data_IF_869888857624
#
_entry.id   IF_869888857624
#
_cell.length_a   1.000
_cell.length_b   1.000
_cell.length_c   1.000
_cell.angle_alpha   90.00
_cell.angle_beta   90.00
_cell.angle_gamma   90.00
#
_symmetry.space_group_name_H-M   'P 1'
#
loop_
_entity.id
_entity.type
_entity.pdbx_description
1 polymer ?
#
# COMPACT_ATOMS: atom_id res chain seq x y z
N UNK A 1 -40.27 -20.11 24.21
CA UNK A 1 -40.38 -20.75 23.24
C UNK A 1 -39.46 -20.17 22.19
N UNK A 2 -38.54 -20.99 21.42
CA UNK A 2 -37.27 -20.75 20.90
C UNK A 2 -38.07 -20.62 19.00
N UNK A 3 -37.02 -19.01 19.37
CA UNK A 3 -36.81 -19.16 17.60
C UNK A 3 -35.59 -18.75 17.54
N UNK A 4 -34.69 -19.68 16.52
CA UNK A 4 -33.42 -19.86 16.80
C UNK A 4 -32.75 -19.24 15.85
N UNK A 5 -31.58 -18.60 16.21
CA UNK A 5 -30.59 -17.64 15.67
C UNK A 5 -29.70 -18.44 14.31
N UNK A 6 -30.89 -18.25 13.05
CA UNK A 6 -29.86 -18.98 12.01
C UNK A 6 -28.42 -18.10 11.46
N UNK A 7 -27.57 -18.47 11.80
CA UNK A 7 -25.93 -18.53 11.74
C UNK A 7 -25.65 -18.71 10.42
N UNK A 8 -25.21 -17.63 9.42
CA UNK A 8 -24.76 -17.67 7.93
C UNK A 8 -23.53 -17.72 7.73
N UNK A 9 -22.66 -18.85 8.23
CA UNK A 9 -21.50 -18.24 8.00
C UNK A 9 -20.98 -18.87 6.63
N UNK A 10 -20.40 -17.72 6.18
CA UNK A 10 -20.04 -16.99 5.02
C UNK A 10 -18.89 -17.74 4.35
N UNK A 11 -18.40 -19.25 4.19
CA UNK A 11 -17.72 -20.16 3.74
C UNK A 11 -16.63 -19.20 2.38
N UNK A 12 -15.78 -18.65 2.89
CA UNK A 12 -14.74 -18.03 1.07
C UNK A 12 -13.52 -19.14 0.58
N UNK A 13 -14.73 -19.62 -0.02
CA UNK A 13 -13.67 -21.08 -0.80
C UNK A 13 -12.68 -20.07 -1.48
N UNK A 14 -11.62 -20.38 -1.84
CA UNK A 14 -10.80 -20.00 -2.76
C UNK A 14 -10.52 -19.94 -3.79
N UNK A 15 -11.14 -19.56 -4.76
CA UNK A 15 -11.11 -19.41 -6.42
C UNK A 15 -9.96 -19.22 -7.26
N UNK A 16 -9.03 -19.64 -6.87
CA UNK A 16 -7.50 -19.93 -7.86
C UNK A 16 -7.78 -20.45 -9.07
N UNK A 17 -9.13 -19.48 -10.13
CA UNK A 17 -9.38 -20.26 -11.32
C UNK A 17 -8.16 -19.21 -12.07
N UNK A 18 -7.14 -19.69 -12.75
CA UNK A 18 -6.16 -19.19 -13.83
C UNK A 18 -7.55 -19.53 -14.86
N UNK A 19 -7.86 -18.06 -16.12
CA UNK A 19 -8.10 -18.56 -16.51
C UNK A 19 -7.23 -19.38 -17.99
N UNK A 20 -7.82 -20.55 -18.14
CA UNK A 20 -7.16 -21.00 -19.35
C UNK A 20 -7.74 -20.29 -20.90
N UNK A 21 -6.27 -19.76 -21.12
CA UNK A 21 -7.09 -19.40 -22.86
C UNK A 21 -7.48 -20.46 -23.53
N UNK A 22 -8.48 -21.03 -23.87
CA UNK A 22 -7.99 -21.77 -24.81
C UNK A 22 -8.39 -21.50 -26.24
N UNK A 23 -6.84 -21.67 -26.53
CA UNK A 23 -6.35 -21.10 -28.64
C UNK A 23 -7.38 -22.44 -29.03
N UNK A 24 -8.24 -21.89 -29.79
CA UNK A 24 -8.78 -23.09 -30.75
C UNK A 24 -7.69 -23.10 -31.57
N UNK A 25 -7.11 -24.40 -31.81
CA UNK A 25 -6.55 -25.17 -32.66
C UNK A 25 -7.39 -26.07 -33.09
N UNK A 26 -7.97 -25.61 -34.39
CA UNK A 26 -8.29 -26.84 -35.40
C UNK A 26 -7.76 -27.93 -35.38
N UNK A 27 -8.13 -29.08 -34.88
CA UNK A 27 -8.36 -30.41 -35.28
C UNK A 27 -8.46 -31.54 -33.98
N UNK A 28 -8.96 -32.45 -34.15
CA UNK A 28 -9.74 -33.25 -33.33
C UNK A 28 -8.64 -34.55 -33.00
N UNK A 29 -7.82 -34.47 -32.33
CA UNK A 29 -7.22 -35.99 -32.24
C UNK A 29 -6.63 -35.81 -30.57
N UNK A 30 -6.92 -36.55 -29.19
CA UNK A 30 -6.83 -36.48 -28.55
C UNK A 30 -5.61 -37.93 -28.26
N UNK A 31 -4.56 -37.81 -28.15
CA UNK A 31 -3.33 -38.78 -28.01
C UNK A 31 -2.91 -38.97 -26.07
N UNK A 32 -3.85 -39.82 -25.63
CA UNK A 32 -3.28 -40.04 -24.53
C UNK A 32 -2.07 -41.46 -24.73
N UNK A 33 -0.39 -41.02 -24.56
CA UNK A 33 0.28 -41.82 -24.27
C UNK A 33 1.05 -41.62 -22.71
N UNK A 34 0.55 -42.69 -22.27
CA UNK A 34 1.13 -43.23 -20.37
C UNK A 34 2.56 -43.31 -20.89
N UNK A 35 3.51 -42.73 -20.87
CA UNK A 35 5.11 -42.60 -21.13
C UNK A 35 5.53 -42.43 -19.73
N UNK A 36 6.14 -43.44 -18.58
CA UNK A 36 6.95 -43.87 -17.46
C UNK A 36 8.59 -43.39 -18.30
N UNK A 37 8.65 -41.81 -18.39
CA UNK A 37 10.33 -41.92 -18.64
C UNK A 37 11.17 -41.43 -18.19
N UNK A 38 11.64 -41.83 -17.35
CA UNK A 38 12.83 -41.57 -16.78
C UNK A 38 13.83 -40.76 -17.46
N UNK A 39 13.89 -39.83 -18.07
CA UNK A 39 14.70 -39.11 -18.91
C UNK A 39 14.06 -37.72 -18.33
N UNK A 40 14.51 -36.98 -17.27
CA UNK A 40 13.99 -35.78 -16.62
C UNK A 40 14.63 -34.90 -17.86
N UNK A 41 13.77 -34.43 -18.65
CA UNK A 41 14.20 -33.54 -19.84
C UNK A 41 14.50 -32.35 -19.45
N UNK A 42 15.92 -31.92 -19.48
CA UNK A 42 16.57 -30.54 -18.38
C UNK A 42 15.90 -29.36 -18.92
N UNK A 43 14.91 -28.92 -20.02
CA UNK A 43 14.28 -28.28 -20.36
C UNK A 43 12.85 -27.61 -19.94
N UNK A 44 12.35 -28.61 -19.37
CA UNK A 44 11.18 -28.59 -18.78
C UNK A 44 11.18 -27.01 -17.54
N UNK A 45 10.13 -26.05 -17.31
CA UNK A 45 9.98 -25.41 -16.42
C UNK A 45 10.06 -25.83 -14.93
N UNK A 46 10.59 -25.19 -14.32
CA UNK A 46 10.72 -25.63 -12.76
C UNK A 46 10.00 -24.74 -11.95
N UNK A 47 9.28 -25.23 -11.08
CA UNK A 47 8.39 -24.67 -9.93
C UNK A 47 9.30 -24.01 -8.93
N UNK A 48 9.92 -22.37 -9.44
CA UNK A 48 10.76 -21.69 -8.33
C UNK A 48 10.08 -20.16 -8.38
N UNK A 49 10.06 -19.79 -6.94
CA UNK A 49 9.65 -18.39 -7.04
C UNK A 49 10.66 -17.38 -8.19
N UNK A 50 9.89 -16.51 -8.36
CA UNK A 50 10.22 -15.23 -9.25
C UNK A 50 11.74 -14.88 -9.29
N UNK A 51 12.49 -15.51 -9.86
CA UNK A 51 14.13 -14.51 -9.38
C UNK A 51 13.90 -12.91 -10.16
N UNK A 52 12.97 -12.87 -10.80
CA UNK A 52 13.09 -11.37 -11.35
C UNK A 52 12.05 -10.48 -10.41
N UNK A 53 11.94 -10.77 -9.39
CA UNK A 53 10.69 -9.83 -8.73
C UNK A 53 11.28 -8.81 -7.66
N UNK A 54 10.76 -7.37 -7.94
CA UNK A 54 11.17 -6.01 -7.75
C UNK A 54 10.84 -6.03 -5.97
N UNK A 55 11.92 -5.85 -5.80
CA UNK A 55 11.79 -5.63 -3.71
C UNK A 55 10.61 -4.49 -3.64
N UNK A 56 9.53 -4.87 -3.01
CA UNK A 56 8.29 -3.75 -2.49
C UNK A 56 9.14 -2.36 -1.89
N UNK A 57 8.04 -1.58 -2.63
CA UNK A 57 8.82 -0.34 -2.32
C UNK A 57 8.25 0.12 -1.41
N UNK A 58 8.94 0.74 -0.19
CA UNK A 58 8.67 0.89 0.88
C UNK A 58 8.40 2.66 1.31
N UNK A 59 7.39 3.19 2.28
CA UNK A 59 7.14 4.76 2.86
C UNK A 59 8.78 5.63 3.26
N UNK A 60 8.84 6.44 3.40
CA UNK A 60 9.67 6.77 4.17
C UNK A 60 9.84 6.96 5.65
N UNK A 61 8.58 6.88 6.34
CA UNK A 61 8.94 5.97 7.84
C UNK A 61 9.14 4.90 7.76
N UNK A 62 8.67 4.05 7.17
CA UNK A 62 8.72 2.69 7.10
C UNK A 62 10.24 2.12 6.93
N UNK A 63 11.22 2.44 5.88
CA UNK A 63 12.18 2.70 5.97
C UNK A 63 13.04 3.04 7.03
N UNK A 64 12.87 3.99 7.10
CA UNK A 64 13.50 4.97 8.60
C UNK A 64 12.79 4.47 10.19
N UNK A 65 12.13 3.60 10.68
CA UNK A 65 11.42 3.01 11.36
C UNK A 65 11.10 3.96 12.28
N UNK A 66 10.66 4.87 11.61
CA UNK A 66 10.10 6.29 12.47
C UNK A 66 8.67 6.35 13.07
N UNK A 67 8.08 5.60 14.33
CA UNK A 67 6.84 5.88 14.46
C UNK A 67 6.67 7.40 15.06
N UNK A 68 5.57 8.30 13.94
CA UNK A 68 4.61 9.76 14.46
C UNK A 68 4.41 9.98 15.98
N UNK A 69 4.91 10.86 16.44
CA UNK A 69 4.22 11.15 17.71
C UNK A 69 3.83 12.81 18.08
N UNK A 70 2.64 12.74 18.28
CA UNK A 70 2.58 14.26 18.66
C UNK A 70 3.52 14.94 19.12
N UNK A 71 3.82 14.93 20.41
CA UNK A 71 5.19 15.51 20.78
C UNK A 71 6.40 16.16 19.87
N UNK A 72 6.27 15.31 18.79
CA UNK A 72 7.69 15.79 18.11
C UNK A 72 7.02 16.61 16.88
N UNK A 73 6.77 17.59 17.07
CA UNK A 73 6.26 18.79 15.88
C UNK A 73 6.88 18.96 15.30
N UNK A 74 8.44 19.43 15.23
CA UNK A 74 8.93 19.49 14.06
C UNK A 74 8.96 17.92 13.17
N UNK A 75 8.58 17.07 13.11
CA UNK A 75 8.31 15.51 11.93
C UNK A 75 6.96 15.97 11.33
N UNK A 76 6.22 16.57 12.45
CA UNK A 76 4.84 16.52 11.45
C UNK A 76 4.22 17.49 11.20
N UNK A 77 5.38 18.65 11.19
CA UNK A 77 5.25 20.08 10.57
C UNK A 77 5.32 19.74 9.25
N UNK A 78 6.22 19.11 8.80
CA UNK A 78 6.70 18.75 7.45
C UNK A 78 5.46 17.75 6.44
N UNK A 79 4.06 17.53 7.25
CA UNK A 79 3.22 17.21 6.65
C UNK A 79 2.04 18.17 6.28
N UNK A 80 2.82 19.10 6.82
CA UNK A 80 1.73 20.48 6.71
C UNK A 80 1.97 21.50 5.84
N UNK A 81 0.95 22.18 5.00
CA UNK A 81 1.20 23.09 4.34
C UNK A 81 1.55 24.61 4.93
N UNK A 82 2.65 25.14 4.40
CA UNK A 82 3.73 26.05 4.81
C UNK A 82 2.13 27.51 5.38
N UNK A 83 1.37 27.68 4.26
CA UNK A 83 1.18 29.04 4.40
C UNK A 83 -0.45 28.88 4.79
N UNK A 84 -1.13 27.52 4.58
CA UNK A 84 -2.57 27.18 4.60
C UNK A 84 -2.55 26.10 6.08
N UNK A 85 -1.72 25.69 6.97
CA UNK A 85 -1.64 24.94 7.31
C UNK A 85 -2.32 23.70 6.91
N UNK A 86 -2.84 23.23 6.49
CA UNK A 86 -3.86 22.05 6.01
C UNK A 86 -2.67 20.59 5.72
N UNK A 87 -3.43 19.58 6.29
CA UNK A 87 -2.30 18.54 5.95
C UNK A 87 -2.11 17.79 5.02
N UNK A 88 -1.06 17.39 4.16
CA UNK A 88 -1.02 16.58 3.03
C UNK A 88 -1.43 15.56 3.17
N UNK A 89 -2.29 14.63 1.78
CA UNK A 89 -3.18 13.43 1.45
C UNK A 89 -2.02 12.60 0.67
N UNK A 90 -2.40 11.09 1.09
CA UNK A 90 -1.47 10.02 0.53
C UNK A 90 -0.75 10.46 -0.81
N UNK A 91 -1.95 10.95 -1.94
CA UNK A 91 -1.29 11.37 -3.03
C UNK A 91 0.08 12.17 -3.21
N UNK A 92 -0.28 12.93 -1.90
CA UNK A 92 1.34 13.69 -1.87
C UNK A 92 2.30 13.09 -1.32
N UNK A 93 2.20 13.08 -0.44
CA UNK A 93 2.82 12.41 0.69
C UNK A 93 3.73 11.08 0.40
N UNK A 94 2.67 10.22 -0.35
CA UNK A 94 3.64 8.62 -0.97
C UNK A 94 3.55 7.53 0.10
N UNK A 95 3.10 8.18 1.37
CA UNK A 95 3.14 7.12 2.65
C UNK A 95 2.21 6.27 2.54
N UNK A 96 2.43 5.26 3.55
CA UNK A 96 1.34 3.66 3.51
C UNK A 96 0.51 4.50 4.03
N UNK A 97 -0.98 3.51 3.66
CA UNK A 97 -2.41 3.98 4.60
C UNK A 97 -2.49 3.69 6.04
N UNK A 98 -1.59 2.98 6.53
CA UNK A 98 -1.47 2.94 8.21
C UNK A 98 -0.73 4.24 8.86
N UNK A 99 0.66 4.26 7.92
CA UNK A 99 1.28 5.23 8.25
C UNK A 99 1.00 7.09 8.30
N UNK A 100 0.27 7.10 7.02
CA UNK A 100 -0.65 8.37 7.22
C UNK A 100 -2.01 8.52 8.06
N UNK A 101 -2.70 7.48 8.29
CA UNK A 101 -3.34 7.68 9.23
C UNK A 101 -3.44 8.33 10.61
N UNK A 102 -2.15 7.65 10.60
CA UNK A 102 -1.51 7.75 11.94
C UNK A 102 -0.37 9.45 12.56
N UNK A 103 -0.15 9.54 11.44
CA UNK A 103 0.57 11.14 11.47
C UNK A 103 -1.13 11.98 11.37
N UNK A 104 -1.91 11.54 10.57
CA UNK A 104 -3.16 12.88 10.31
C UNK A 104 -3.80 12.88 11.95
N UNK A 105 -3.80 11.88 12.75
CA UNK A 105 -4.26 11.57 14.35
C UNK A 105 -3.03 11.91 15.20
N UNK A 106 -1.91 11.76 15.32
CA UNK A 106 -0.97 12.96 15.73
C UNK A 106 -1.26 14.14 15.70
N UNK A 107 -1.10 14.97 14.36
CA UNK A 107 -1.35 16.04 14.03
C UNK A 107 -2.44 16.65 14.29
N UNK A 108 -3.46 16.28 14.82
CA UNK A 108 -4.64 16.40 15.15
C UNK A 108 -4.77 17.10 16.87
N UNK A 109 -4.36 15.50 17.15
CA UNK A 109 -3.53 15.73 19.06
C UNK A 109 -2.53 16.67 19.41
N UNK A 110 -1.63 17.10 18.09
CA UNK A 110 -0.24 17.96 18.25
C UNK A 110 -1.71 19.64 18.33
N UNK A 111 -2.66 19.48 17.63
CA UNK A 111 -3.24 20.90 17.18
C UNK A 111 -3.82 21.03 18.39
N UNK A 112 -4.79 20.13 18.82
CA UNK A 112 -5.60 20.35 20.15
C UNK A 112 -4.80 20.51 21.59
N UNK A 113 -3.88 19.60 21.94
CA UNK A 113 -2.73 20.28 22.92
C UNK A 113 -2.18 21.53 23.00
N UNK A 114 -2.55 22.06 21.74
CA UNK A 114 -2.16 23.67 21.46
C UNK A 114 -0.01 23.56 21.04
N UNK A 115 0.41 22.41 20.63
CA UNK A 115 1.64 22.47 20.40
C UNK A 115 1.87 22.91 18.77
N UNK A 116 0.92 22.85 18.39
CA UNK A 116 0.95 23.13 16.13
C UNK A 116 -0.10 23.35 16.15
N UNK A 117 0.26 24.48 14.99
CA UNK A 117 -0.77 25.53 14.67
C UNK A 117 -1.86 24.99 13.58
N UNK A 118 -2.61 25.27 13.52
CA UNK A 118 -4.18 24.72 12.73
C UNK A 118 -3.72 25.57 11.24
N UNK A 119 -3.92 27.10 11.43
CA UNK A 119 -3.70 27.71 10.16
C UNK A 119 -2.62 27.88 8.99
N UNK A 120 -1.62 28.18 9.87
CA UNK A 120 -0.09 28.14 9.26
C UNK A 120 0.63 27.36 10.38
N UNK A 121 1.95 26.80 9.27
CA UNK A 121 3.05 26.08 9.85
C UNK A 121 3.98 27.49 10.68
N UNK A 122 4.55 26.61 10.98
CA UNK A 122 5.42 27.40 12.83
C UNK A 122 6.38 28.07 11.89
N UNK A 123 7.10 29.27 12.05
CA UNK A 123 8.22 29.71 11.21
C UNK A 123 9.42 28.81 11.51
N UNK A 124 9.57 28.76 12.72
CA UNK A 124 11.00 27.70 13.03
C UNK A 124 11.40 26.33 11.92
N UNK A 125 9.97 25.85 11.26
CA UNK A 125 10.22 24.67 10.76
C UNK A 125 9.82 24.96 9.20
N UNK A 126 9.54 26.17 9.13
CA UNK A 126 9.27 26.16 7.55
C UNK A 126 10.59 26.02 6.36
N UNK A 127 11.69 26.37 6.83
CA UNK A 127 13.40 26.11 6.54
C UNK A 127 13.61 24.60 6.57
N UNK A 128 12.91 23.87 6.96
CA UNK A 128 13.79 22.12 7.36
C UNK A 128 13.50 21.93 5.56
N UNK A 129 14.44 20.84 5.00
CA UNK A 129 14.70 19.65 4.33
C UNK A 129 13.39 19.36 3.63
N UNK A 130 12.84 19.53 2.28
CA UNK A 130 11.66 18.61 1.81
C UNK A 130 11.44 17.38 1.94
N UNK A 131 10.86 16.16 2.43
CA UNK A 131 10.83 15.14 2.47
C UNK A 131 9.74 14.58 0.96
N UNK A 132 8.91 15.85 0.93
CA UNK A 132 7.97 15.51 -0.56
C UNK A 132 7.70 16.52 -1.50
N UNK A 133 7.44 16.92 -2.84
CA UNK A 133 7.09 17.53 -3.36
C UNK A 133 5.75 18.17 -3.66
N UNK A 134 4.91 18.94 -2.90
CA UNK A 134 3.65 19.00 -2.81
C UNK A 134 3.11 19.61 -4.30
N UNK A 135 4.17 19.80 -5.32
CA UNK A 135 3.53 20.71 -7.23
C UNK A 135 3.56 19.47 -7.46
N UNK A 136 4.15 18.06 -6.91
CA UNK A 136 4.33 17.31 -8.09
C UNK A 136 3.62 15.74 -7.59
N UNK A 137 2.13 15.87 -7.34
CA UNK A 137 1.51 14.42 -6.57
C UNK A 137 1.59 13.28 -7.70
N UNK A 138 1.67 11.94 -7.08
CA UNK A 138 1.95 10.97 -8.05
C UNK A 138 0.41 10.90 -8.67
N UNK A 139 -0.74 11.36 -8.18
CA UNK A 139 -1.70 11.58 -8.79
C UNK A 139 -2.39 13.03 -8.42
N UNK A 140 -2.70 13.52 -9.81
CA UNK A 140 -3.50 14.54 -9.84
C UNK A 140 -4.72 14.84 -8.57
N UNK A 141 -4.96 16.49 -8.49
CA UNK A 141 -6.02 16.37 -7.88
C UNK A 141 -7.06 16.36 -8.85
N UNK A 142 -8.53 15.59 -8.09
CA UNK A 142 -9.56 15.47 -8.70
C UNK A 142 -10.46 16.79 -9.13
N UNK A 143 -10.14 17.93 -8.64
CA UNK A 143 -10.65 19.24 -9.02
C UNK A 143 -9.58 20.15 -10.04
#
# INVERSE_FOLDING_TARGET
MIFTFISVQALRHEIKRIPTFLFRSKTNEACALNELDNSADSDKPIDIKNPYEKKRRLCILCKLNINPDYKNVRLLSQFQSRHTGRIYEKHITGLCHHKQKKVEQEIKKAQQCGLMGFMTKDPKFVNDPMLFDPNFPFKPHKY
#
